data_IF_634116779536
#
_entry.id   IF_634116779536
#
_cell.length_a   1.000
_cell.length_b   1.000
_cell.length_c   1.000
_cell.angle_alpha   90.00
_cell.angle_beta   90.00
_cell.angle_gamma   90.00
#
_symmetry.space_group_name_H-M   'P 1'
#
loop_
_entity.id
_entity.type
_entity.pdbx_description
1 polymer ?
#
# COMPACT_ATOMS: atom_id res chain seq x y z
N UNK A 1 -21.66 -2.52 -15.71
CA UNK A 1 -20.44 -3.32 -15.99
C UNK A 1 -20.14 -4.50 -15.32
N UNK A 2 -19.12 -5.21 -14.90
CA UNK A 2 -18.70 -6.48 -13.93
C UNK A 2 -17.59 -6.79 -14.19
N UNK A 3 -17.35 -7.26 -12.55
CA UNK A 3 -15.98 -7.08 -12.19
C UNK A 3 -16.10 -9.12 -12.05
N UNK A 4 -15.02 -9.31 -12.79
CA UNK A 4 -14.27 -10.76 -12.56
C UNK A 4 -13.02 -10.53 -12.09
N UNK A 5 -13.16 -11.84 -11.22
CA UNK A 5 -11.65 -12.52 -10.46
C UNK A 5 -11.23 -14.04 -11.03
N UNK A 6 -9.99 -13.80 -11.59
CA UNK A 6 -9.67 -15.43 -12.62
C UNK A 6 -11.28 -16.13 -13.27
N UNK A 7 -11.80 -15.19 -14.17
CA UNK A 7 -12.65 -15.45 -14.63
C UNK A 7 -13.90 -15.42 -14.55
N UNK A 8 -14.48 -15.27 -12.66
CA UNK A 8 -15.43 -15.72 -11.74
C UNK A 8 -16.35 -14.40 -11.48
N UNK A 9 -17.28 -13.91 -11.94
CA UNK A 9 -18.04 -12.90 -11.80
C UNK A 9 -17.95 -12.45 -9.83
N UNK A 10 -17.63 -11.47 -9.83
CA UNK A 10 -17.58 -11.31 -8.12
C UNK A 10 -18.89 -11.02 -7.12
N UNK A 11 -19.54 -11.33 -7.97
CA UNK A 11 -21.45 -11.32 -7.32
C UNK A 11 -21.29 -12.79 -7.42
N UNK A 12 -20.80 -13.93 -7.31
CA UNK A 12 -20.60 -15.20 -7.50
C UNK A 12 -20.20 -16.02 -6.29
N UNK A 13 -18.77 -14.98 -5.66
CA UNK A 13 -17.95 -15.38 -4.71
C UNK A 13 -18.49 -15.28 -3.71
N UNK A 14 -17.90 -15.93 -2.68
CA UNK A 14 -18.07 -15.78 -1.02
C UNK A 14 -17.16 -14.65 -0.71
N UNK A 15 -18.44 -13.68 0.14
CA UNK A 15 -18.10 -12.27 0.32
C UNK A 15 -16.60 -12.31 1.35
N UNK A 16 -16.49 -13.53 2.25
CA UNK A 16 -15.35 -13.67 3.01
C UNK A 16 -13.97 -14.21 2.22
N UNK A 17 -14.60 -14.74 1.49
CA UNK A 17 -13.23 -15.24 0.01
C UNK A 17 -12.60 -14.35 -0.74
N UNK A 18 -13.59 -13.52 -0.94
CA UNK A 18 -13.29 -12.12 -2.04
C UNK A 18 -12.19 -11.05 -0.87
N UNK A 19 -13.12 -11.09 0.16
CA UNK A 19 -12.42 -9.89 0.86
C UNK A 19 -11.15 -10.46 1.90
N UNK A 20 -11.14 -11.79 1.85
CA UNK A 20 -9.53 -12.68 2.32
C UNK A 20 -8.66 -12.59 1.00
N UNK A 21 -9.23 -12.64 -0.19
CA UNK A 21 -7.87 -12.39 -1.40
C UNK A 21 -7.40 -11.07 -1.31
N UNK A 22 -8.41 -9.61 -1.25
CA UNK A 22 -7.48 -8.64 -1.16
C UNK A 22 -7.04 -7.90 -0.16
N UNK A 23 -5.92 -6.94 -0.41
CA UNK A 23 -6.04 -6.40 0.73
C UNK A 23 -5.47 -5.11 0.61
N UNK A 24 -6.01 -3.89 1.54
CA UNK A 24 -6.22 -2.22 0.95
C UNK A 24 -5.11 -1.65 2.22
N UNK A 25 -4.20 -0.95 1.15
CA UNK A 25 -3.11 0.01 1.92
C UNK A 25 -4.08 1.59 1.68
N UNK A 26 -4.56 1.98 2.96
CA UNK A 26 -4.94 3.37 2.35
C UNK A 26 -4.15 4.48 2.75
N UNK A 27 -4.22 5.83 2.06
CA UNK A 27 -3.81 6.84 2.69
C UNK A 27 -3.86 7.16 3.75
N UNK A 28 -4.84 7.36 4.59
CA UNK A 28 -5.77 7.83 5.73
C UNK A 28 -5.24 6.45 6.74
N UNK A 29 -4.57 5.94 7.36
CA UNK A 29 -4.30 4.47 8.20
C UNK A 29 -4.81 4.80 9.40
N UNK A 30 -5.90 3.85 9.85
CA UNK A 30 -6.86 3.80 11.08
C UNK A 30 -6.14 2.91 11.46
N UNK A 31 -5.78 3.07 12.86
CA UNK A 31 -5.21 2.10 14.58
C UNK A 31 -6.43 1.95 15.03
N UNK A 32 -6.56 0.80 15.67
CA UNK A 32 -7.87 0.35 16.60
C UNK A 32 -6.81 0.15 18.10
N UNK A 33 -8.04 1.06 18.95
CA UNK A 33 -7.21 1.22 20.36
C UNK A 33 -7.16 -0.18 20.53
N UNK A 34 -5.43 -0.69 20.98
CA UNK A 34 -5.35 -1.59 21.35
C UNK A 34 -3.54 -1.27 21.38
N UNK A 35 -3.51 -2.60 21.88
CA UNK A 35 -1.34 -2.69 21.41
C UNK A 35 -1.10 -2.55 19.93
N UNK A 36 -0.08 -2.50 19.64
CA UNK A 36 0.87 -2.43 17.95
C UNK A 36 0.72 -4.06 17.86
N UNK A 37 0.92 -4.92 18.42
CA UNK A 37 0.83 -6.32 18.47
C UNK A 37 -0.74 -6.36 17.96
N UNK A 38 -1.83 -6.48 18.52
CA UNK A 38 -3.54 -6.47 18.06
C UNK A 38 -3.37 -5.76 16.69
N UNK A 39 -3.12 -4.38 16.83
CA UNK A 39 -3.29 -3.87 14.89
C UNK A 39 -2.49 -4.62 14.13
N UNK A 40 -1.30 -5.39 14.42
CA UNK A 40 -0.61 -6.08 13.09
C UNK A 40 -1.21 -7.43 13.32
N UNK A 41 -1.73 -8.13 14.04
CA UNK A 41 -2.28 -9.59 14.31
C UNK A 41 -3.48 -9.41 13.52
N UNK A 42 -4.58 -7.97 13.76
CA UNK A 42 -5.80 -7.99 12.75
C UNK A 42 -5.91 -8.80 11.26
N UNK A 43 -4.22 -8.54 11.09
CA UNK A 43 -4.40 -9.10 9.31
C UNK A 43 -4.78 -10.59 9.59
N UNK A 44 -4.44 -11.12 10.71
CA UNK A 44 -4.44 -12.78 10.35
C UNK A 44 -4.52 -13.29 12.22
N UNK A 45 -5.84 -12.93 12.78
CA UNK A 45 -5.67 -13.55 14.17
C UNK A 45 -5.07 -14.69 14.72
N UNK A 46 -4.80 -15.39 14.27
CA UNK A 46 -4.81 -16.70 14.42
C UNK A 46 -2.50 -16.88 14.53
N UNK A 47 -2.35 -16.02 13.90
CA UNK A 47 -0.67 -15.68 13.69
C UNK A 47 0.35 -15.97 15.14
N UNK A 48 0.98 -16.22 14.90
CA UNK A 48 2.12 -16.42 15.88
C UNK A 48 3.07 -15.21 16.37
N UNK A 49 3.69 -15.26 17.58
CA UNK A 49 4.68 -13.59 17.94
C UNK A 49 5.49 -13.36 16.80
N UNK A 50 6.25 -14.59 16.21
CA UNK A 50 7.15 -14.50 15.30
C UNK A 50 6.78 -14.55 13.65
N UNK A 51 5.43 -14.74 13.40
CA UNK A 51 5.22 -14.49 12.27
C UNK A 51 4.77 -13.10 11.93
N UNK A 52 4.38 -12.43 13.61
CA UNK A 52 4.31 -10.71 13.61
C UNK A 52 5.37 -9.73 13.14
N UNK A 53 6.53 -10.15 13.81
CA UNK A 53 7.99 -9.96 13.65
C UNK A 53 8.18 -9.85 12.42
N UNK A 54 7.86 -10.80 12.14
CA UNK A 54 8.56 -11.34 10.75
C UNK A 54 7.67 -9.95 10.16
N UNK A 55 6.03 -10.28 9.70
CA UNK A 55 5.67 -8.66 9.27
C UNK A 55 6.16 -7.54 9.18
N UNK A 56 6.46 -7.15 10.11
CA UNK A 56 6.92 -5.82 11.08
C UNK A 56 8.41 -5.61 10.41
N UNK A 57 9.13 -6.78 10.34
CA UNK A 57 10.47 -6.32 9.80
C UNK A 57 10.31 -6.18 8.09
N UNK A 58 9.51 -7.18 7.52
CA UNK A 58 9.03 -7.08 6.14
C UNK A 58 8.23 -5.05 5.93
N UNK A 59 7.68 -4.71 6.68
CA UNK A 59 7.45 -3.48 6.56
C UNK A 59 8.30 -2.45 6.94
N UNK A 60 9.45 -2.83 7.25
CA UNK A 60 10.55 -1.73 7.96
C UNK A 60 9.91 -1.20 9.12
N UNK A 61 9.19 -1.39 10.24
CA UNK A 61 8.64 -0.37 11.46
C UNK A 61 9.11 -1.71 12.61
N UNK A 62 9.56 -2.80 12.45
CA UNK A 62 10.03 -3.78 13.54
C UNK A 62 10.95 -2.86 14.41
N UNK A 63 12.19 -2.50 14.06
CA UNK A 63 13.24 -1.63 14.63
C UNK A 63 12.37 -0.04 15.29
N UNK A 64 12.05 0.54 14.86
CA UNK A 64 10.82 1.58 15.60
C UNK A 64 9.76 0.69 16.86
N UNK A 65 9.26 -0.06 16.98
CA UNK A 65 8.19 -0.99 17.53
C UNK A 65 9.37 -1.19 18.78
N UNK A 66 10.74 -2.05 18.63
CA UNK A 66 11.98 -1.76 19.47
C UNK A 66 12.33 -1.01 20.36
N UNK A 67 12.18 0.54 19.78
CA UNK A 67 12.92 1.07 20.16
C UNK A 67 11.68 1.86 21.88
N UNK A 68 10.56 1.30 21.14
CA UNK A 68 9.31 1.79 22.58
C UNK A 68 9.55 1.22 23.41
N UNK A 69 9.16 2.10 24.34
CA UNK A 69 9.22 1.32 26.03
C UNK A 69 8.78 -0.07 25.96
N UNK A 70 7.77 -0.26 25.96
CA UNK A 70 6.70 -1.47 25.81
C UNK A 70 6.84 -2.69 24.36
N UNK A 71 7.55 -1.92 23.29
CA UNK A 71 7.40 -2.66 22.05
C UNK A 71 6.03 -3.45 21.55
N UNK A 72 5.87 -4.20 21.21
CA UNK A 72 4.90 -4.90 20.57
C UNK A 72 3.63 -4.47 21.39
N UNK A 73 3.73 -4.58 22.86
CA UNK A 73 2.83 -3.63 23.72
C UNK A 73 2.45 -2.56 24.44
N UNK A 74 3.39 -2.12 23.18
CA UNK A 74 2.82 -0.33 23.26
C UNK A 74 1.20 -0.15 23.01
N UNK A 75 0.18 0.51 23.78
CA UNK A 75 -0.63 0.65 23.24
C UNK A 75 -0.69 2.31 22.23
N UNK A 76 -1.60 2.01 21.34
CA UNK A 76 -1.97 3.12 20.39
C UNK A 76 -3.58 3.16 20.52
N UNK A 77 -3.92 4.46 19.44
CA UNK A 77 -4.95 4.84 19.16
C UNK A 77 -5.42 6.09 20.28
N UNK A 78 -6.78 6.02 20.49
CA UNK A 78 -6.92 7.97 21.18
C UNK A 78 -6.35 7.85 22.37
N UNK A 79 -5.57 6.81 23.27
CA UNK A 79 -5.99 6.98 24.73
C UNK A 79 -3.76 6.61 24.81
N UNK A 80 -3.65 6.35 23.73
CA UNK A 80 -1.84 5.79 23.95
C UNK A 80 -1.16 6.50 22.87
N UNK A 81 -0.07 6.24 22.87
CA UNK A 81 1.22 6.40 22.14
C UNK A 81 0.94 6.93 21.05
N UNK A 82 1.19 8.27 20.21
CA UNK A 82 0.55 8.90 18.92
C UNK A 82 1.59 8.40 18.23
N UNK A 83 1.58 7.21 17.14
CA UNK A 83 2.43 6.67 16.40
C UNK A 83 2.52 8.26 15.36
N UNK A 84 3.75 8.59 14.54
CA UNK A 84 3.69 9.28 13.15
C UNK A 84 3.06 8.70 12.35
N UNK A 85 2.61 9.13 11.21
CA UNK A 85 2.21 8.81 9.67
C UNK A 85 2.92 7.91 9.07
N UNK A 86 3.86 7.96 8.73
CA UNK A 86 4.59 6.95 8.22
C UNK A 86 4.97 5.59 9.25
N UNK A 87 5.12 5.69 10.76
CA UNK A 87 4.83 4.50 11.66
C UNK A 87 3.43 3.45 11.57
N UNK A 88 2.08 4.74 11.35
CA UNK A 88 1.10 4.12 11.29
C UNK A 88 0.89 3.55 9.78
N UNK A 89 1.42 3.74 8.85
CA UNK A 89 1.56 3.45 7.55
C UNK A 89 1.94 1.71 7.44
N UNK A 90 3.42 1.81 8.24
CA UNK A 90 4.35 0.76 8.07
C UNK A 90 3.33 -0.03 9.20
N UNK A 91 2.71 -0.27 9.94
CA UNK A 91 1.73 -0.92 10.85
C UNK A 91 0.77 -1.78 9.70
N UNK A 92 0.41 -0.93 8.94
CA UNK A 92 -0.96 -1.29 8.41
C UNK A 92 -0.38 -2.05 7.17
N UNK A 93 0.58 -2.03 6.71
CA UNK A 93 1.33 -2.55 5.66
C UNK A 93 2.12 -4.36 6.48
N UNK A 94 2.57 -3.91 7.45
CA UNK A 94 2.59 -5.03 8.48
C UNK A 94 1.29 -6.09 8.68
N UNK A 95 0.07 -5.23 8.65
CA UNK A 95 -1.11 -5.97 8.54
C UNK A 95 -1.37 -7.07 7.53
N UNK A 96 -1.16 -6.20 6.36
CA UNK A 96 -0.99 -6.68 5.30
C UNK A 96 -0.33 -7.60 4.70
N UNK A 97 1.46 -8.03 4.86
CA UNK A 97 2.29 -8.90 5.30
C UNK A 97 2.10 -10.12 5.64
N UNK A 98 1.20 -10.08 6.47
CA UNK A 98 0.64 -11.34 7.57
C UNK A 98 -0.98 -11.33 7.35
N UNK A 99 -2.01 -10.68 6.51
CA UNK A 99 -2.75 -11.32 6.00
C UNK A 99 -2.40 -11.99 4.45
N UNK A 100 -1.47 -12.09 4.00
CA UNK A 100 -0.87 -12.35 2.73
C UNK A 100 -1.99 -12.32 1.64
N UNK A 101 -2.36 -11.33 0.96
CA UNK A 101 -3.66 -11.84 0.20
C UNK A 101 -2.91 -11.61 -1.42
N UNK A 102 -3.53 -12.29 -2.48
CA UNK A 102 -3.48 -12.36 -3.79
C UNK A 102 -3.19 -10.98 -4.59
N UNK A 103 -4.13 -10.05 -3.76
CA UNK A 103 -4.80 -8.62 -4.80
C UNK A 103 -4.38 -7.74 -3.60
N UNK A 104 -3.79 -7.12 -3.94
CA UNK A 104 -3.16 -5.29 -3.20
C UNK A 104 -4.05 -4.35 -3.96
N UNK A 105 -4.71 -3.42 -3.06
CA UNK A 105 -4.72 -1.91 -3.51
C UNK A 105 -4.12 -1.16 -2.76
N UNK A 106 -2.99 0.01 -3.62
CA UNK A 106 -2.39 0.41 -2.85
C UNK A 106 -3.10 2.16 -3.17
N UNK A 107 -3.83 2.87 -2.28
CA UNK A 107 -3.87 3.79 -2.24
C UNK A 107 -2.66 5.21 -1.67
N UNK A 108 -1.54 5.56 -2.27
CA UNK A 108 -0.25 6.35 -1.97
C UNK A 108 -0.52 7.56 -1.73
N UNK A 109 -0.42 7.77 -0.79
CA UNK A 109 -0.23 9.33 -0.43
C UNK A 109 0.85 9.04 0.90
N UNK A 110 1.99 10.03 0.24
CA UNK A 110 3.40 10.16 0.87
C UNK A 110 3.47 11.16 1.14
N UNK A 111 2.57 12.41 1.06
CA UNK A 111 3.40 13.61 0.52
C UNK A 111 3.10 14.45 2.28
N UNK A 112 3.46 13.80 2.79
CA UNK A 112 3.62 14.66 4.61
C UNK A 112 5.16 14.20 5.16
N UNK A 113 5.80 12.91 4.65
CA UNK A 113 7.13 12.09 4.82
C UNK A 113 8.08 13.08 4.50
N UNK A 114 9.06 12.19 5.84
CA UNK A 114 10.44 13.00 5.07
C UNK A 114 11.11 12.02 4.51
N UNK A 115 11.64 11.92 3.70
CA UNK A 115 12.64 11.42 2.13
C UNK A 115 13.48 9.76 3.04
N UNK A 116 13.42 9.93 4.25
CA UNK A 116 13.86 8.22 4.83
C UNK A 116 12.58 7.60 4.52
N UNK A 117 11.78 8.21 5.98
CA UNK A 117 10.74 7.33 5.87
C UNK A 117 9.99 6.79 4.95
N UNK A 118 9.78 7.79 3.66
CA UNK A 118 9.45 7.41 2.65
C UNK A 118 9.81 6.44 1.72
N UNK A 119 11.21 6.32 1.80
CA UNK A 119 12.27 5.01 1.28
C UNK A 119 12.03 3.92 1.91
N UNK A 120 11.67 3.78 2.87
CA UNK A 120 11.11 2.37 4.15
C UNK A 120 9.77 2.10 3.47
N UNK A 121 8.76 3.12 3.33
CA UNK A 121 7.50 2.79 2.84
C UNK A 121 7.23 1.94 1.58
N UNK A 122 8.47 2.81 0.36
CA UNK A 122 8.20 2.38 -0.65
C UNK A 122 9.06 1.19 -1.11
N UNK A 123 10.22 0.41 -0.18
CA UNK A 123 10.55 -0.80 -0.37
C UNK A 123 9.70 -1.83 0.28
N UNK A 124 8.69 -1.29 1.17
CA UNK A 124 7.74 -2.18 1.86
C UNK A 124 6.94 -2.67 0.95
N UNK A 125 6.00 -1.66 0.08
CA UNK A 125 5.53 -1.64 -1.00
C UNK A 125 5.59 -2.65 -1.89
N UNK A 126 7.31 -2.25 -2.48
CA UNK A 126 7.83 -2.86 -3.41
C UNK A 126 8.07 -5.03 -3.50
N UNK A 127 8.40 -4.97 -1.76
CA UNK A 127 8.44 -6.65 -1.32
C UNK A 127 6.71 -7.21 -1.31
N UNK A 128 5.90 -6.01 -1.40
CA UNK A 128 4.33 -6.62 -0.96
C UNK A 128 3.65 -7.01 -2.41
N UNK A 129 4.17 -5.86 -3.29
CA UNK A 129 3.68 -6.20 -4.89
C UNK A 129 4.29 -7.29 -5.42
N UNK A 130 5.75 -7.60 -4.92
CA UNK A 130 5.70 -8.81 -5.62
C UNK A 130 5.24 -10.14 -5.67
N UNK A 131 4.88 -10.85 -6.64
CA UNK A 131 3.98 -11.99 -7.32
C UNK A 131 2.46 -11.86 -7.12
N UNK A 132 2.08 -10.89 -6.80
CA UNK A 132 0.64 -10.30 -6.75
C UNK A 132 0.07 -9.26 -7.74
N UNK A 133 -1.28 -9.41 -8.26
CA UNK A 133 -2.25 -8.41 -8.95
C UNK A 133 -1.77 -6.97 -7.66
N UNK A 134 -1.22 -5.92 -8.20
CA UNK A 134 -1.38 -5.11 -7.86
C UNK A 134 -2.13 -3.59 -8.42
N UNK A 135 -3.18 -3.33 -7.71
CA UNK A 135 -3.44 -2.09 -8.38
C UNK A 135 -3.39 -0.75 -7.32
N UNK A 136 -2.50 0.36 -8.35
CA UNK A 136 -1.94 1.69 -7.62
C UNK A 136 -2.73 2.33 -7.97
N UNK A 137 -3.24 3.64 -6.64
CA UNK A 137 -3.53 4.81 -7.18
C UNK A 137 -2.52 5.62 -6.92
N UNK A 138 -2.08 6.43 -7.71
CA UNK A 138 -0.84 6.51 -7.47
C UNK A 138 -0.86 8.49 -7.90
N UNK A 139 0.09 9.09 -6.94
CA UNK A 139 0.34 10.52 -7.11
C UNK A 139 1.46 10.80 -7.34
N UNK A 140 2.66 9.81 -7.93
CA UNK A 140 3.97 10.06 -7.90
C UNK A 140 4.07 9.39 -9.03
N UNK A 141 4.92 9.96 -10.21
CA UNK A 141 5.57 9.09 -10.84
C UNK A 141 6.28 8.33 -11.31
N UNK A 142 7.26 7.90 -10.17
CA UNK A 142 8.05 7.15 -9.70
C UNK A 142 7.51 5.76 -9.48
N UNK A 143 6.25 6.22 -8.72
CA UNK A 143 6.08 4.81 -8.26
C UNK A 143 5.17 3.84 -9.58
N UNK A 144 4.49 4.96 -10.81
CA UNK A 144 3.96 3.94 -11.52
C UNK A 144 4.48 3.72 -13.11
N UNK A 145 5.93 4.49 -12.98
CA UNK A 145 6.85 4.19 -14.41
C UNK A 145 6.98 2.75 -14.22
N UNK A 146 7.12 1.68 -13.85
CA UNK A 146 7.54 0.65 -13.52
C UNK A 146 6.16 -0.58 -13.30
N UNK A 147 4.89 -0.04 -13.96
CA UNK A 147 3.77 -0.60 -13.80
C UNK A 147 3.75 -1.55 -15.48
N UNK A 148 3.01 -2.76 -15.17
CA UNK A 148 3.20 -3.19 -16.41
C UNK A 148 1.57 -2.24 -17.54
N UNK A 149 0.74 -1.74 -16.72
CA UNK A 149 -0.16 -1.07 -17.50
C UNK A 149 -0.65 -0.20 -16.40
N UNK A 150 -0.70 1.24 -17.04
CA UNK A 150 -1.22 2.57 -16.68
C UNK A 150 -2.31 2.90 -17.04
N UNK A 151 -3.80 3.27 -16.60
CA UNK A 151 -4.55 3.64 -16.86
C UNK A 151 -5.04 4.99 -16.30
N UNK A 152 -5.01 6.10 -17.11
CA UNK A 152 -5.54 7.19 -16.61
C UNK A 152 -6.90 7.42 -17.20
N UNK A 153 -7.62 7.70 -16.32
CA UNK A 153 -9.05 8.26 -15.64
C UNK A 153 -9.17 9.65 -16.37
N UNK A 154 -10.36 10.26 -16.48
CA UNK A 154 -11.23 11.63 -16.77
C UNK A 154 -12.49 11.21 -16.23
N UNK A 155 -13.26 12.32 -16.01
CA UNK A 155 -14.18 12.15 -16.65
C UNK A 155 -15.65 11.78 -16.96
N UNK A 156 -15.23 11.25 -17.60
CA UNK A 156 -15.97 10.04 -18.73
C UNK A 156 -15.62 8.96 -18.58
N UNK A 157 -14.40 8.65 -18.23
CA UNK A 157 -13.80 7.13 -18.93
C UNK A 157 -12.60 7.07 -18.53
N UNK A 158 -11.93 5.78 -19.43
CA UNK A 158 -10.56 5.69 -19.72
C UNK A 158 -10.36 6.49 -20.81
N UNK A 159 -9.15 7.42 -20.24
CA UNK A 159 -8.48 8.34 -21.17
C UNK A 159 -7.18 7.78 -22.13
N UNK A 160 -6.55 6.93 -21.64
CA UNK A 160 -5.57 6.00 -22.20
C UNK A 160 -5.16 5.23 -21.40
N UNK A 161 -4.25 4.27 -21.84
CA UNK A 161 -4.20 2.82 -21.42
C UNK A 161 -2.53 2.53 -22.12
N UNK A 162 -1.43 1.76 -21.79
CA UNK A 162 -0.56 1.35 -21.69
C UNK A 162 0.51 1.50 -20.89
N UNK A 163 1.73 1.01 -21.66
CA UNK A 163 2.81 1.37 -20.51
C UNK A 163 3.93 2.87 -20.69
N UNK A 164 4.49 2.69 -19.49
CA UNK A 164 5.05 4.27 -19.58
C UNK A 164 5.91 4.44 -20.84
N UNK A 165 6.33 3.72 -21.36
CA UNK A 165 6.79 4.13 -22.88
C UNK A 165 5.54 4.53 -23.85
N UNK A 166 4.83 3.65 -23.87
CA UNK A 166 3.91 3.58 -25.04
C UNK A 166 3.17 4.83 -24.68
N UNK A 167 2.97 5.55 -23.36
CA UNK A 167 1.85 6.43 -23.56
C UNK A 167 3.13 7.76 -23.21
N UNK A 168 4.30 7.75 -22.80
CA UNK A 168 5.29 9.20 -23.33
C UNK A 168 5.03 9.31 -24.76
N UNK A 169 5.36 8.07 -25.41
CA UNK A 169 5.07 8.19 -27.12
C UNK A 169 4.26 8.39 -27.58
N UNK A 170 2.83 8.72 -26.98
CA UNK A 170 1.62 8.83 -27.63
C UNK A 170 1.43 10.51 -27.28
N UNK A 171 2.37 11.51 -26.46
CA UNK A 171 1.74 12.96 -26.27
C UNK A 171 1.02 13.20 -25.48
N UNK A 172 0.50 12.11 -25.14
CA UNK A 172 -1.44 12.60 -24.67
C UNK A 172 -1.12 12.94 -23.38
N UNK A 173 -2.24 12.81 -22.27
CA UNK A 173 -2.69 13.55 -21.12
C UNK A 173 -1.99 13.36 -19.89
N UNK A 174 -0.92 11.76 -20.05
CA UNK A 174 0.27 11.22 -19.16
C UNK A 174 1.41 11.61 -19.84
N UNK A 175 1.37 12.10 -21.10
CA UNK A 175 2.99 12.55 -21.35
C UNK A 175 2.99 14.12 -20.78
N UNK A 176 2.12 14.89 -20.72
CA UNK A 176 1.98 15.92 -20.06
C UNK A 176 1.93 16.07 -18.31
N UNK A 177 1.54 15.07 -17.97
CA UNK A 177 2.04 14.69 -16.34
C UNK A 177 2.99 14.25 -16.53
N UNK A 178 3.83 13.51 -17.05
CA UNK A 178 4.85 13.28 -16.98
C UNK A 178 5.81 13.83 -17.40
N UNK A 179 6.21 14.77 -17.37
CA UNK A 179 6.75 15.96 -18.16
C UNK A 179 6.75 16.91 -16.99
N UNK A 180 5.34 17.46 -16.52
CA UNK A 180 5.06 18.23 -15.50
C UNK A 180 6.09 17.87 -13.63
N UNK A 181 5.92 16.11 -13.89
CA UNK A 181 6.31 15.88 -12.22
C UNK A 181 7.95 15.63 -12.46
N UNK A 182 8.31 16.45 -13.97
CA UNK A 182 9.84 15.90 -13.78
C UNK A 182 10.16 17.58 -13.68
N UNK A 183 9.54 18.28 -13.64
CA UNK A 183 9.95 20.45 -13.78
C UNK A 183 10.04 20.52 -12.23
N UNK A 184 8.65 19.43 -11.31
CA UNK A 184 8.67 19.46 -10.32
C UNK A 184 9.69 19.02 -9.24
N UNK A 185 10.91 18.29 -9.98
CA UNK A 185 12.01 18.24 -8.95
C UNK A 185 11.92 16.56 -8.58
N UNK A 186 10.99 15.92 -8.65
CA UNK A 186 10.69 14.14 -9.27
C UNK A 186 12.05 13.96 -9.75
N UNK A 187 12.72 13.80 -9.68
CA UNK A 187 14.24 13.23 -10.46
C UNK A 187 14.79 11.75 -9.70
N UNK A 188 14.78 10.70 -10.48
CA UNK A 188 15.01 9.73 -10.41
C UNK A 188 15.83 8.92 -9.55
#
# INVERSE_FOLDING_TARGET
GSITLDGQDIRHIKLADLRGSIGIVQQDVFLFAGTILDNIRYGRPTATMEEVIEAAKLAEIHDDIMAMPDGYDTIVGERGIMLSGGQKQRVSIARIFLKNPRILILDEATSALDTATERKIQAAFDRLARGRTTLVIAHRLSTIRNADEIVVIGEHGILERGTHAQLVAQGGVYAELAAGARLSGETE
#
